data_IF_579029143215
#
_entry.id   IF_579029143215
#
_cell.length_a   1.000
_cell.length_b   1.000
_cell.length_c   1.000
_cell.angle_alpha   90.00
_cell.angle_beta   90.00
_cell.angle_gamma   90.00
#
_symmetry.space_group_name_H-M   'P 1'
#
loop_
_entity.id
_entity.type
_entity.pdbx_description
1 polymer ?
#
# COMPACT_ATOMS: atom_id res chain seq x y z
N UNK A 1 10.73 -40.92 14.52
CA UNK A 1 10.33 -40.01 13.11
C UNK A 1 9.77 -39.26 12.98
N UNK A 2 9.91 -38.00 13.29
CA UNK A 2 9.15 -37.22 13.01
C UNK A 2 7.97 -36.61 11.94
N UNK A 3 6.79 -37.13 11.90
CA UNK A 3 5.53 -36.42 11.20
C UNK A 3 5.78 -35.44 10.42
N UNK A 4 5.66 -35.54 9.56
CA UNK A 4 5.71 -34.11 8.47
C UNK A 4 4.30 -33.89 8.79
N UNK A 5 3.52 -33.04 8.95
CA UNK A 5 2.44 -32.55 9.22
C UNK A 5 2.46 -32.29 7.46
N UNK A 6 1.00 -32.31 6.66
CA UNK A 6 0.98 -31.61 5.65
C UNK A 6 0.88 -30.66 5.67
N UNK A 7 1.39 -29.76 4.86
CA UNK A 7 1.32 -28.27 4.50
C UNK A 7 0.00 -28.09 3.33
N UNK A 8 -1.06 -27.56 4.44
CA UNK A 8 -2.16 -26.59 3.92
C UNK A 8 -1.97 -26.16 2.83
N UNK A 9 -2.71 -27.05 1.69
CA UNK A 9 -2.10 -26.06 0.00
C UNK A 9 -3.46 -25.05 -0.12
N UNK A 10 -4.48 -24.79 0.98
CA UNK A 10 -5.80 -23.66 1.10
C UNK A 10 -4.95 -22.33 1.12
N UNK A 11 -3.66 -22.46 2.19
CA UNK A 11 -3.37 -21.19 2.20
C UNK A 11 -2.47 -20.18 1.67
N UNK A 12 -2.35 -21.32 -0.07
CA UNK A 12 -2.15 -20.73 -1.00
C UNK A 12 -3.12 -19.86 -1.80
N UNK A 13 -4.19 -20.60 -2.11
CA UNK A 13 -5.57 -19.89 -2.37
C UNK A 13 -6.07 -18.75 -1.85
N UNK A 14 -6.09 -18.58 -0.90
CA UNK A 14 -6.14 -17.34 0.30
C UNK A 14 -5.23 -16.19 -0.30
N UNK A 15 -4.08 -16.57 -0.24
CA UNK A 15 -3.09 -15.04 -0.44
C UNK A 15 -3.67 -15.14 -1.88
N UNK A 16 -3.76 -15.97 -2.90
CA UNK A 16 -3.85 -15.01 -3.97
C UNK A 16 -4.97 -14.51 -4.16
N UNK A 17 -6.13 -15.29 -3.52
CA UNK A 17 -7.45 -14.69 -3.64
C UNK A 17 -7.48 -13.26 -2.99
N UNK A 18 -6.99 -12.98 -1.64
CA UNK A 18 -6.79 -11.72 -0.84
C UNK A 18 -6.01 -10.63 -1.77
N UNK A 19 -5.14 -10.81 -2.64
CA UNK A 19 -4.32 -10.52 -3.51
C UNK A 19 -5.11 -9.60 -4.42
N UNK A 20 -5.08 -10.60 -5.15
CA UNK A 20 -6.82 -10.01 -6.33
C UNK A 20 -7.53 -8.72 -5.85
N UNK A 21 -8.52 -9.40 -4.63
CA UNK A 21 -9.75 -8.54 -4.25
C UNK A 21 -9.02 -7.26 -3.95
N UNK A 22 -7.71 -7.07 -3.08
CA UNK A 22 -6.77 -5.78 -2.47
C UNK A 22 -7.07 -4.80 -4.36
N UNK A 23 -6.50 -5.40 -5.09
CA UNK A 23 -5.80 -4.83 -6.49
C UNK A 23 -7.08 -4.47 -7.02
N UNK A 24 -8.35 -5.38 -7.22
CA UNK A 24 -9.85 -5.19 -7.45
C UNK A 24 -10.55 -3.99 -7.00
N UNK A 25 -10.28 -3.98 -5.67
CA UNK A 25 -10.80 -3.33 -4.42
C UNK A 25 -9.79 -1.32 -4.82
N UNK A 26 -8.59 -1.47 -4.55
CA UNK A 26 -7.91 -0.42 -4.96
C UNK A 26 -8.74 -0.10 -6.68
N UNK A 27 -8.94 -0.62 -7.56
CA UNK A 27 -9.00 -0.03 -8.86
C UNK A 27 -10.73 0.20 -9.03
N UNK A 28 -11.20 -0.47 -8.22
CA UNK A 28 -12.67 0.16 -8.06
C UNK A 28 -12.65 1.81 -6.98
N UNK A 29 -12.02 1.63 -6.29
CA UNK A 29 -12.15 2.89 -5.30
C UNK A 29 -10.90 4.22 -6.06
N UNK A 30 -10.07 3.46 -7.06
CA UNK A 30 -9.60 4.59 -7.84
C UNK A 30 -10.62 5.34 -8.97
N UNK A 31 -11.24 4.44 -9.25
CA UNK A 31 -12.21 5.03 -10.52
C UNK A 31 -13.52 5.83 -9.81
N UNK A 32 -13.92 5.31 -8.38
CA UNK A 32 -14.63 5.65 -7.67
C UNK A 32 -14.44 7.26 -7.61
N UNK A 33 -13.00 7.77 -6.79
CA UNK A 33 -12.96 8.73 -6.51
C UNK A 33 -12.14 9.79 -7.84
N UNK A 34 -11.97 8.96 -8.99
CA UNK A 34 -11.69 10.33 -10.33
C UNK A 34 -12.93 10.46 -10.75
N UNK A 35 -14.35 9.75 -10.80
CA UNK A 35 -15.87 9.90 -10.61
C UNK A 35 -15.73 11.10 -9.95
N UNK A 36 -16.18 10.80 -8.81
CA UNK A 36 -16.17 11.98 -6.87
C UNK A 36 -14.98 13.57 -7.67
N UNK A 37 -14.16 13.45 -8.06
CA UNK A 37 -13.37 14.24 -8.16
C UNK A 37 -14.03 15.19 -9.97
N UNK A 38 -14.23 14.42 -11.16
CA UNK A 38 -14.63 14.69 -12.11
C UNK A 38 -15.97 15.87 -11.66
N UNK A 39 -17.42 15.12 -11.11
CA UNK A 39 -18.05 15.51 -10.43
C UNK A 39 -18.29 16.85 -9.90
N UNK A 40 -17.27 16.64 -9.04
CA UNK A 40 -17.07 18.01 -8.01
C UNK A 40 -15.95 19.42 -9.20
N UNK A 41 -14.65 18.70 -9.82
CA UNK A 41 -14.49 20.22 -10.45
C UNK A 41 -15.19 20.10 -11.82
N UNK A 42 -15.42 19.76 -13.28
CA UNK A 42 -16.55 20.20 -14.52
C UNK A 42 -17.91 20.11 -14.03
N UNK A 43 -18.51 20.98 -14.23
CA UNK A 43 -19.78 21.41 -14.84
C UNK A 43 -20.37 20.66 -15.64
N UNK A 44 -20.11 20.77 -16.57
CA UNK A 44 -20.66 19.53 -17.60
C UNK A 44 -20.34 18.34 -17.40
N UNK A 45 -19.21 18.03 -17.11
CA UNK A 45 -19.51 16.04 -16.76
C UNK A 45 -20.89 16.28 -15.80
N UNK A 46 -21.26 16.84 -15.01
CA UNK A 46 -22.25 16.57 -13.45
C UNK A 46 -23.17 17.07 -14.55
N UNK A 47 -23.81 17.72 -15.26
CA UNK A 47 -24.93 18.18 -16.35
C UNK A 47 -24.86 16.29 -17.14
N UNK A 48 -24.05 16.08 -17.74
CA UNK A 48 -24.01 14.33 -18.58
C UNK A 48 -24.65 13.57 -17.73
N UNK A 49 -23.89 13.41 -16.55
CA UNK A 49 -24.53 12.46 -15.77
C UNK A 49 -25.68 12.54 -14.82
N UNK A 50 -26.30 14.20 -14.66
CA UNK A 50 -27.69 14.02 -13.81
C UNK A 50 -28.70 13.50 -15.32
N UNK A 51 -28.19 13.59 -16.46
CA UNK A 51 -29.05 13.38 -17.42
C UNK A 51 -28.99 12.28 -17.97
N UNK A 52 -27.91 11.59 -18.20
CA UNK A 52 -27.99 10.40 -18.01
C UNK A 52 -27.51 9.01 -17.56
N UNK A 53 -27.64 9.79 -16.11
CA UNK A 53 -27.58 8.31 -14.97
C UNK A 53 -27.92 9.28 -13.42
N UNK A 54 -29.21 9.74 -13.55
CA UNK A 54 -29.56 10.09 -12.35
C UNK A 54 -29.33 9.49 -11.19
N UNK A 55 -30.07 8.23 -11.10
CA UNK A 55 -29.97 7.19 -10.13
C UNK A 55 -28.40 7.48 -9.34
N UNK A 56 -27.20 7.14 -10.15
CA UNK A 56 -25.91 7.40 -9.54
C UNK A 56 -25.98 8.50 -9.03
N UNK A 57 -26.30 10.03 -8.95
CA UNK A 57 -26.07 11.41 -9.07
C UNK A 57 -27.23 10.80 -7.62
N UNK A 58 -28.01 10.67 -7.78
CA UNK A 58 -29.18 10.48 -6.23
C UNK A 58 -28.24 9.92 -5.03
N UNK A 59 -27.89 8.52 -5.63
CA UNK A 59 -27.10 7.81 -4.31
C UNK A 59 -26.07 8.56 -4.39
N UNK A 60 -25.50 9.27 -4.74
CA UNK A 60 -24.34 10.30 -4.29
C UNK A 60 -24.61 11.49 -3.29
N UNK A 61 -25.41 11.68 -3.49
CA UNK A 61 -25.72 12.48 -2.61
C UNK A 61 -26.26 11.80 -1.39
N UNK A 62 -26.89 11.26 -1.82
CA UNK A 62 -27.56 9.78 -0.16
C UNK A 62 -26.58 9.66 0.50
N UNK A 63 -25.46 8.99 0.03
CA UNK A 63 -24.33 8.88 0.09
C UNK A 63 -23.60 9.89 1.41
N UNK A 64 -23.58 10.91 0.75
CA UNK A 64 -23.01 12.31 1.23
C UNK A 64 -23.60 12.36 2.39
N UNK A 65 -25.57 12.74 2.50
CA UNK A 65 -26.38 12.96 4.03
C UNK A 65 -25.88 11.61 4.93
N UNK A 66 -25.79 10.79 3.95
CA UNK A 66 -25.71 9.53 5.27
C UNK A 66 -24.00 9.35 5.85
N UNK A 67 -23.38 9.86 5.39
CA UNK A 67 -21.89 9.75 5.67
C UNK A 67 -21.72 11.05 6.50
N UNK A 68 -22.68 12.12 6.28
CA UNK A 68 -22.46 13.09 7.21
C UNK A 68 -22.94 13.50 8.34
N UNK A 69 -23.96 12.97 8.88
CA UNK A 69 -24.72 12.74 10.12
C UNK A 69 -24.78 11.72 10.50
N UNK A 70 -25.57 12.05 12.31
CA UNK A 70 -25.34 10.36 13.47
C UNK A 70 -25.27 9.16 12.72
N UNK A 71 -25.58 8.77 11.99
CA UNK A 71 -25.78 7.79 11.24
C UNK A 71 -24.43 7.39 10.09
N UNK A 72 -23.04 8.41 10.48
CA UNK A 72 -21.97 8.11 10.25
C UNK A 72 -20.81 7.54 11.41
N UNK A 73 -21.58 7.80 12.68
CA UNK A 73 -21.01 6.97 13.47
C UNK A 73 -21.44 5.87 13.57
N UNK A 74 -22.48 5.53 13.57
CA UNK A 74 -22.54 4.29 13.42
C UNK A 74 -22.16 3.25 12.57
N UNK A 75 -21.64 3.74 11.15
CA UNK A 75 -20.89 3.04 10.38
C UNK A 75 -19.24 3.25 10.59
N UNK A 76 -18.79 3.82 11.26
CA UNK A 76 -17.89 3.89 11.96
C UNK A 76 -16.90 2.99 12.93
N UNK A 77 -18.47 3.08 13.90
CA UNK A 77 -18.19 1.65 14.77
C UNK A 77 -18.30 0.22 14.01
N UNK A 78 -19.12 -0.11 13.26
CA UNK A 78 -19.49 -1.36 12.50
C UNK A 78 -17.98 -1.45 11.24
N UNK A 79 -17.90 -0.73 10.75
CA UNK A 79 -16.57 -0.81 9.71
C UNK A 79 -15.34 -0.87 10.47
N UNK A 80 -14.93 0.32 11.20
CA UNK A 80 -13.90 0.46 11.98
C UNK A 80 -13.75 -1.08 13.09
N UNK A 81 -14.83 -1.15 13.25
CA UNK A 81 -14.65 -2.29 14.35
C UNK A 81 -14.43 -3.68 13.89
N UNK A 82 -14.84 -4.00 12.50
CA UNK A 82 -14.52 -4.92 11.67
C UNK A 82 -13.37 -5.35 11.31
N UNK A 83 -13.18 -3.91 10.77
CA UNK A 83 -11.31 -3.77 9.91
C UNK A 83 -10.59 -4.08 11.08
N UNK A 84 -10.39 -3.51 12.51
CA UNK A 84 -9.67 -3.87 13.99
C UNK A 84 -9.96 -5.45 13.74
N UNK A 85 -11.15 -5.95 13.62
CA UNK A 85 -11.23 -7.09 13.90
C UNK A 85 -10.35 -8.49 13.06
N UNK A 86 -10.45 -7.80 11.81
CA UNK A 86 -9.54 -8.09 10.56
C UNK A 86 -7.76 -7.96 10.02
N UNK A 87 -7.80 -7.15 11.16
CA UNK A 87 -6.37 -6.70 11.72
C UNK A 87 -5.44 -7.52 12.44
N UNK A 88 -7.00 -7.96 13.48
CA UNK A 88 -6.07 -8.71 14.83
C UNK A 88 -6.10 -10.23 14.25
N UNK A 89 -7.06 -10.38 13.63
CA UNK A 89 -6.87 -11.86 12.51
C UNK A 89 -5.43 -12.08 11.98
N UNK A 90 -5.30 -11.13 11.23
CA UNK A 90 -4.28 -11.16 10.30
C UNK A 90 -2.81 -10.83 10.78
N UNK A 91 -3.10 -10.03 12.04
CA UNK A 91 -1.60 -9.87 12.71
C UNK A 91 -0.23 -10.96 12.22
N UNK A 92 0.71 -11.08 11.73
CA UNK A 92 1.51 -11.42 11.57
C UNK A 92 2.65 -12.24 12.91
N UNK A 93 2.62 -13.58 12.75
CA UNK A 93 3.20 -14.06 13.60
C UNK A 93 4.98 -13.19 14.09
N UNK A 94 5.20 -13.11 15.35
CA UNK A 94 6.35 -12.55 15.90
C UNK A 94 7.14 -12.87 15.19
N UNK A 95 7.68 -14.23 15.12
CA UNK A 95 8.81 -14.74 14.41
C UNK A 95 9.07 -13.89 12.92
N UNK A 96 7.77 -13.58 12.13
CA UNK A 96 8.37 -13.11 10.72
C UNK A 96 8.46 -11.54 10.86
N UNK A 97 7.97 -11.04 11.85
CA UNK A 97 8.21 -9.53 11.85
C UNK A 97 9.66 -9.95 12.49
N UNK A 98 10.38 -10.37 13.49
CA UNK A 98 11.57 -10.35 13.15
C UNK A 98 12.40 -10.83 12.44
N UNK A 99 12.02 -12.03 11.57
CA UNK A 99 12.74 -12.73 10.31
C UNK A 99 12.96 -11.84 9.43
N UNK A 100 11.54 -10.65 9.35
CA UNK A 100 11.86 -9.24 8.39
C UNK A 100 12.96 -8.14 8.76
N UNK A 101 12.78 -7.96 9.80
CA UNK A 101 13.61 -6.79 11.00
C UNK A 101 15.38 -7.29 10.48
N UNK A 102 15.76 -8.77 10.85
CA UNK A 102 17.03 -9.17 10.86
C UNK A 102 17.34 -8.95 8.95
N UNK A 103 16.19 -9.56 8.20
CA UNK A 103 16.89 -9.74 6.74
C UNK A 103 17.09 -8.28 6.39
N UNK A 104 16.16 -7.39 6.77
CA UNK A 104 15.95 -5.70 6.86
C UNK A 104 17.43 -5.42 7.16
N UNK A 105 18.37 -5.38 7.83
CA UNK A 105 19.16 -5.30 8.99
C UNK A 105 20.52 -5.97 8.24
N UNK A 106 20.59 -7.04 7.68
CA UNK A 106 21.55 -7.90 7.33
C UNK A 106 22.22 -6.95 5.80
N UNK A 107 20.57 -6.28 4.91
CA UNK A 107 20.72 -6.34 3.72
C UNK A 107 21.03 -4.68 3.64
N UNK A 108 20.82 -4.22 4.88
CA UNK A 108 21.08 -2.59 4.61
C UNK A 108 23.04 -2.73 5.40
N UNK A 109 23.37 -3.80 5.67
CA UNK A 109 24.49 -3.62 6.64
C UNK A 109 25.51 -4.24 5.24
N UNK A 110 25.59 -5.45 4.14
CA UNK A 110 26.00 -5.35 3.08
C UNK A 110 26.30 -4.42 1.91
N UNK A 111 25.00 -3.86 1.87
CA UNK A 111 25.27 -2.75 0.71
C UNK A 111 26.42 -1.50 1.61
N UNK A 112 26.22 -0.99 2.86
CA UNK A 112 26.85 -0.03 3.19
C UNK A 112 28.42 -0.58 2.94
N UNK A 113 28.91 -2.03 3.56
CA UNK A 113 30.24 -2.80 3.34
C UNK A 113 30.13 -2.46 1.72
N UNK A 114 29.92 -2.73 1.18
CA UNK A 114 29.66 -2.71 -0.54
C UNK A 114 29.81 -1.91 -1.31
N UNK A 115 29.09 -0.47 -0.47
CA UNK A 115 29.46 0.92 -1.17
C UNK A 115 30.83 1.66 -0.50
N UNK A 116 31.02 1.18 0.82
CA UNK A 116 32.80 1.91 1.65
C UNK A 116 33.88 1.12 0.47
N UNK A 117 33.55 -0.43 0.38
CA UNK A 117 34.84 -1.20 -0.29
C UNK A 117 34.76 -0.57 -1.82
N UNK A 118 33.94 -0.26 -2.26
CA UNK A 118 33.48 0.90 -3.51
C UNK A 118 34.54 2.30 -3.78
N UNK A 119 33.78 2.57 -2.85
CA UNK A 119 34.75 4.49 -1.96
C UNK A 119 36.62 3.88 -1.97
N UNK A 120 36.74 2.79 -1.67
CA UNK A 120 38.26 2.45 -1.29
C UNK A 120 38.97 1.86 -2.57
N UNK A 121 38.25 1.71 -3.20
CA UNK A 121 38.85 1.01 -4.90
C UNK A 121 38.69 2.26 -5.37
N UNK A 122 37.78 2.87 -5.28
CA UNK A 122 37.88 4.22 -6.22
C UNK A 122 39.17 5.51 -5.78
N UNK A 123 39.29 5.49 -4.58
CA UNK A 123 40.15 6.67 -3.71
C UNK A 123 41.62 5.53 -3.68
N UNK A 124 41.92 4.43 -4.36
CA UNK A 124 42.87 3.75 -4.70
C UNK A 124 43.41 3.75 -6.09
N UNK A 125 42.20 4.37 -6.66
CA UNK A 125 42.59 4.41 -7.92
C UNK A 125 42.96 5.73 -9.02
N UNK A 126 42.16 7.16 -8.27
CA UNK A 126 42.37 8.12 -7.96
C UNK A 126 43.39 8.95 -7.24
N UNK A 127 44.10 9.62 -8.52
CA UNK A 127 45.42 10.23 -7.60
C UNK A 127 45.02 11.48 -6.67
N UNK A 128 46.22 11.07 -5.41
CA UNK A 128 45.69 11.12 -4.09
C UNK A 128 45.89 13.29 -4.53
N UNK A 129 44.87 13.62 -3.49
CA UNK A 129 44.67 15.43 -3.88
C UNK A 129 46.03 16.50 -3.86
N UNK A 130 46.87 15.63 -3.24
CA UNK A 130 48.17 16.71 -3.14
C UNK A 130 49.20 16.50 -4.26
N UNK A 131 49.04 15.36 -5.52
CA UNK A 131 49.76 15.32 -6.73
C UNK A 131 48.86 16.07 -7.30
N UNK A 132 47.11 16.47 -7.33
CA UNK A 132 46.69 17.30 -8.36
C UNK A 132 47.40 18.49 -8.47
N UNK A 133 48.19 18.88 -9.86
CA UNK A 133 48.43 20.08 -9.88
C UNK A 133 47.57 21.12 -10.58
N UNK A 134 47.02 22.18 -9.37
CA UNK A 134 46.55 23.23 -9.66
C UNK A 134 46.86 23.96 -10.97
N UNK A 135 46.22 23.71 -12.07
CA UNK A 135 46.28 24.35 -13.38
C UNK A 135 45.04 25.49 -13.09
N UNK A 136 44.94 26.64 -13.45
CA UNK A 136 44.84 28.11 -13.08
C UNK A 136 43.03 27.61 -13.98
#
# INVERSE_FOLDING_TARGET
>A
MLQKQARPGYKKFIKTSAKTLIVVEAILFAVSYAGWYRLNTNREFRYYVKENYPSVLEAYYQLGETLGGDKSILYLAVFGGLGYGLLELTKPSEDKINQLRYSSVDSDEKTKKALFMKKLQQASHEEPIYLKKRNE
#
